data_IF_848507102102
#
_entry.id   IF_848507102102
#
_cell.length_a   1.000
_cell.length_b   1.000
_cell.length_c   1.000
_cell.angle_alpha   90.00
_cell.angle_beta   90.00
_cell.angle_gamma   90.00
#
_symmetry.space_group_name_H-M   'P 1'
#
loop_
_entity.id
_entity.type
_entity.pdbx_description
1 polymer ?
#
# COMPACT_ATOMS: atom_id res chain seq x y z
N UNK A 1 9.48 55.92 31.08
CA UNK A 1 7.92 56.45 30.99
C UNK A 1 8.03 56.42 28.98
N UNK A 2 7.69 55.53 28.34
CA UNK A 2 7.58 55.45 27.03
C UNK A 2 7.29 54.48 26.48
N UNK A 3 5.95 53.68 26.20
CA UNK A 3 5.40 53.47 24.87
C UNK A 3 5.70 52.59 23.89
N UNK A 4 5.01 51.17 24.25
CA UNK A 4 4.87 49.88 22.95
C UNK A 4 3.42 50.22 22.50
N UNK A 5 3.22 50.72 21.59
CA UNK A 5 1.77 50.40 20.71
C UNK A 5 2.30 49.83 19.34
N UNK A 6 2.79 49.05 18.85
CA UNK A 6 3.53 48.79 17.57
C UNK A 6 3.44 47.48 17.09
N UNK A 7 3.64 46.47 17.99
CA UNK A 7 3.20 44.84 18.21
C UNK A 7 1.43 44.66 17.50
N UNK A 8 0.80 45.24 17.80
CA UNK A 8 -0.78 44.55 18.32
C UNK A 8 -1.21 45.27 16.20
N UNK A 9 -1.07 46.12 15.56
CA UNK A 9 -0.91 46.60 14.43
C UNK A 9 -0.80 45.95 13.41
N UNK A 10 0.58 44.48 13.66
CA UNK A 10 0.89 43.85 12.59
C UNK A 10 0.71 42.34 11.94
N UNK A 11 -0.23 42.28 13.41
CA UNK A 11 -0.53 41.35 13.55
C UNK A 11 -2.04 41.22 12.77
N UNK A 12 -2.85 42.31 12.74
CA UNK A 12 -3.91 42.54 12.20
C UNK A 12 -4.12 42.56 10.57
N UNK A 13 -3.01 43.41 10.42
CA UNK A 13 -2.92 43.47 8.54
C UNK A 13 -2.30 41.95 8.18
N UNK A 14 -1.88 40.72 8.44
CA UNK A 14 -1.33 39.83 8.43
C UNK A 14 -2.59 38.96 8.34
N UNK A 15 -3.20 39.04 9.20
CA UNK A 15 -4.50 38.03 9.41
C UNK A 15 -5.81 38.27 8.38
N UNK A 16 -5.70 39.70 8.01
CA UNK A 16 -6.36 40.14 6.82
C UNK A 16 -6.16 39.72 5.00
N UNK A 17 -4.75 39.65 5.16
CA UNK A 17 -3.92 39.40 3.57
C UNK A 17 -3.86 38.22 3.16
N UNK A 18 -4.12 37.05 4.76
CA UNK A 18 -4.46 35.32 4.40
C UNK A 18 -5.52 35.26 4.18
N UNK A 19 -6.57 36.22 5.02
CA UNK A 19 -8.25 35.85 4.68
C UNK A 19 -8.77 36.27 2.90
N UNK A 20 -8.01 36.75 2.41
CA UNK A 20 -7.97 37.65 0.88
C UNK A 20 -7.42 36.21 0.19
N UNK A 21 -6.34 36.07 0.72
CA UNK A 21 -5.99 35.09 -0.50
C UNK A 21 -6.68 33.90 -0.70
N UNK A 22 -7.95 33.00 0.45
CA UNK A 22 -8.28 32.31 0.69
C UNK A 22 -9.59 32.35 -0.35
N UNK A 23 -10.37 33.72 -0.23
CA UNK A 23 -11.25 34.09 -0.68
C UNK A 23 -11.28 34.13 -1.99
N UNK A 24 -10.32 34.82 -2.96
CA UNK A 24 -9.80 34.38 -4.53
C UNK A 24 -10.15 33.01 -4.53
N UNK A 25 -9.64 31.98 -3.54
CA UNK A 25 -9.30 30.43 -4.09
C UNK A 25 -10.38 29.84 -4.23
N UNK A 26 -11.51 30.42 -3.07
CA UNK A 26 -12.86 29.73 -3.57
C UNK A 26 -13.91 30.78 -4.67
N UNK A 27 -13.82 31.32 -5.12
CA UNK A 27 -14.70 32.56 -6.38
C UNK A 27 -13.57 31.66 -7.25
N UNK A 28 -12.56 31.11 -8.00
CA UNK A 28 -12.28 30.47 -8.51
C UNK A 28 -12.71 28.89 -8.92
N UNK A 29 -12.93 28.01 -7.78
CA UNK A 29 -13.32 26.89 -7.83
C UNK A 29 -15.32 27.46 -8.05
N UNK A 30 -15.82 28.21 -7.94
CA UNK A 30 -17.19 28.52 -8.14
C UNK A 30 -17.51 28.99 -9.38
N UNK A 31 -16.74 28.98 -10.29
CA UNK A 31 -16.53 29.56 -11.83
C UNK A 31 -18.02 28.59 -12.40
N UNK A 32 -19.19 29.19 -12.51
CA UNK A 32 -20.17 29.18 -13.05
C UNK A 32 -19.81 28.94 -14.86
N UNK A 33 -20.01 28.07 -15.25
CA UNK A 33 -19.68 27.60 -16.40
C UNK A 33 -21.08 26.98 -17.03
N UNK A 34 -21.74 28.21 -17.61
CA UNK A 34 -23.30 27.82 -18.42
C UNK A 34 -22.64 28.26 -19.97
N UNK A 35 -22.41 27.19 -20.69
CA UNK A 35 -21.80 26.89 -21.82
C UNK A 35 -22.93 25.30 -22.61
N UNK A 36 -23.68 26.04 -24.24
CA UNK A 36 -24.31 24.75 -24.44
C UNK A 36 -23.71 23.46 -24.25
N UNK A 37 -24.13 22.14 -24.37
CA UNK A 37 -23.92 20.94 -24.43
C UNK A 37 -24.61 20.64 -25.77
N UNK A 38 -23.18 20.95 -27.12
CA UNK A 38 -23.93 20.37 -28.40
C UNK A 38 -21.81 19.50 -28.62
N UNK A 39 -22.24 18.23 -28.64
CA UNK A 39 -20.86 17.63 -28.78
C UNK A 39 -20.46 16.67 -28.09
N UNK A 40 -20.95 15.93 -27.53
CA UNK A 40 -20.58 14.73 -26.74
C UNK A 40 -20.83 13.26 -27.73
N UNK A 41 -19.55 13.63 -28.53
CA UNK A 41 -19.21 12.04 -28.91
C UNK A 41 -18.91 11.09 -28.13
N UNK A 42 -19.81 10.40 -27.80
CA UNK A 42 -19.48 8.68 -27.13
C UNK A 42 -18.36 8.12 -27.06
N UNK A 43 -17.08 9.27 -26.70
CA UNK A 43 -16.01 8.40 -25.95
C UNK A 43 -16.14 7.54 -25.47
N UNK A 44 -15.90 5.96 -25.54
CA UNK A 44 -16.31 4.45 -25.39
C UNK A 44 -15.94 4.76 -23.66
N UNK A 45 -17.10 4.48 -22.61
CA UNK A 45 -16.84 4.39 -21.27
C UNK A 45 -15.56 3.04 -21.05
N UNK A 46 -14.80 3.57 -20.92
CA UNK A 46 -13.32 2.89 -20.46
C UNK A 46 -13.81 2.94 -19.09
N UNK A 47 -14.12 1.52 -18.58
CA UNK A 47 -14.43 1.04 -17.36
C UNK A 47 -12.80 1.30 -17.08
N UNK A 48 -12.74 2.00 -15.86
CA UNK A 48 -11.76 2.38 -15.38
C UNK A 48 -10.82 0.41 -15.11
N UNK A 49 -10.04 0.13 -15.84
CA UNK A 49 -9.36 -1.48 -15.25
C UNK A 49 -8.94 -1.37 -14.05
N UNK A 50 -9.59 -2.36 -13.22
CA UNK A 50 -9.35 -2.62 -11.96
C UNK A 50 -8.24 -2.24 -11.42
N UNK A 51 -8.24 -1.49 -10.33
CA UNK A 51 -6.90 -0.86 -9.78
C UNK A 51 -5.75 -2.15 -9.66
N UNK A 52 -4.73 -2.11 -10.35
CA UNK A 52 -3.61 -3.37 -10.63
C UNK A 52 -3.62 -3.53 -9.18
N UNK A 53 -3.97 -4.38 -8.21
CA UNK A 53 -3.56 -4.77 -6.54
C UNK A 53 -2.42 -5.23 -6.34
N UNK A 54 -1.67 -4.49 -5.99
CA UNK A 54 -0.58 -4.60 -5.61
C UNK A 54 -0.12 -5.09 -3.84
N UNK A 55 0.04 -6.11 -3.63
CA UNK A 55 0.39 -6.72 -2.22
C UNK A 55 1.15 -7.02 -1.56
N UNK A 56 1.59 -6.01 -0.50
CA UNK A 56 2.77 -6.00 -0.08
C UNK A 56 2.83 -6.70 1.41
N UNK A 57 3.59 -7.56 1.55
CA UNK A 57 3.99 -8.31 3.05
C UNK A 57 4.99 -7.36 3.78
N UNK A 58 4.98 -7.62 4.97
CA UNK A 58 6.52 -7.26 6.10
C UNK A 58 6.11 -7.90 7.11
N UNK A 59 7.72 -8.30 7.38
CA UNK A 59 8.12 -8.75 8.79
C UNK A 59 9.53 -8.18 9.30
N UNK A 60 9.23 -8.45 10.40
CA UNK A 60 10.18 -8.50 11.53
C UNK A 60 11.10 -8.77 12.06
N UNK A 61 12.48 -9.09 12.47
CA UNK A 61 13.39 -10.02 13.13
C UNK A 61 13.93 -9.39 14.30
N UNK A 62 14.54 -9.82 15.29
CA UNK A 62 15.43 -9.26 16.16
C UNK A 62 16.56 -9.98 15.78
N UNK A 63 17.80 -9.60 16.24
CA UNK A 63 19.37 -10.23 15.85
C UNK A 63 19.58 -10.91 17.10
N UNK A 64 19.09 -10.50 18.46
CA UNK A 64 19.17 -10.84 19.47
C UNK A 64 18.71 -12.37 19.54
N UNK A 65 17.67 -12.09 18.73
CA UNK A 65 16.77 -13.13 19.22
C UNK A 65 17.19 -14.36 18.17
N UNK A 66 18.12 -14.38 17.35
CA UNK A 66 18.63 -15.21 16.39
C UNK A 66 19.84 -16.16 16.86
N UNK A 67 19.80 -17.19 16.41
CA UNK A 67 20.57 -18.30 17.18
C UNK A 67 22.02 -17.76 15.77
N UNK A 68 23.21 -18.12 16.42
CA UNK A 68 24.27 -17.72 15.51
C UNK A 68 25.48 -17.60 16.59
N UNK A 69 26.75 -17.95 16.24
CA UNK A 69 27.73 -17.86 17.11
C UNK A 69 28.57 -16.71 16.95
N UNK A 70 28.49 -15.59 15.82
CA UNK A 70 28.89 -14.25 15.36
C UNK A 70 28.06 -13.35 15.05
N UNK A 71 27.92 -12.00 15.07
CA UNK A 71 26.87 -11.12 15.17
C UNK A 71 26.64 -11.39 13.73
N UNK A 72 27.89 -11.73 12.61
CA UNK A 72 27.03 -11.43 11.43
C UNK A 72 25.92 -12.90 11.30
N UNK A 73 26.35 -13.68 11.49
CA UNK A 73 25.31 -15.19 11.39
C UNK A 73 24.10 -14.82 11.87
N UNK A 74 23.73 -14.13 13.09
CA UNK A 74 22.45 -13.35 13.90
C UNK A 74 21.92 -12.71 12.86
N UNK A 75 22.72 -11.50 12.01
CA UNK A 75 22.27 -10.58 11.49
C UNK A 75 21.75 -11.64 10.28
N UNK A 76 21.90 -12.00 9.81
CA UNK A 76 22.03 -13.18 8.45
C UNK A 76 20.76 -14.09 9.09
N UNK A 77 20.49 -14.70 9.93
CA UNK A 77 19.39 -15.11 10.55
C UNK A 77 18.23 -14.32 10.76
N UNK A 78 18.25 -13.06 11.15
CA UNK A 78 17.25 -12.10 11.53
C UNK A 78 17.13 -11.46 10.14
N UNK A 79 17.59 -11.34 9.37
CA UNK A 79 17.19 -11.31 7.97
C UNK A 79 16.03 -12.16 6.99
N UNK A 80 16.56 -13.02 7.38
CA UNK A 80 16.01 -14.78 7.14
C UNK A 80 14.88 -14.91 7.89
N UNK A 81 14.48 -14.71 8.80
CA UNK A 81 13.24 -14.66 9.67
C UNK A 81 12.16 -13.83 9.74
N UNK A 82 13.26 -12.64 8.96
CA UNK A 82 11.97 -11.08 8.77
C UNK A 82 11.43 -11.90 7.16
N UNK A 83 11.96 -11.98 6.52
CA UNK A 83 11.79 -12.87 5.27
C UNK A 83 10.21 -13.69 5.21
N UNK A 84 10.62 -14.64 5.82
CA UNK A 84 9.66 -15.44 6.47
C UNK A 84 8.41 -15.48 6.93
N UNK A 85 8.51 -14.11 8.04
CA UNK A 85 7.70 -13.32 8.31
C UNK A 85 6.46 -12.67 7.20
N UNK A 86 7.19 -11.57 6.66
CA UNK A 86 6.47 -10.60 5.55
C UNK A 86 6.29 -11.91 4.75
N UNK A 87 6.29 -13.20 4.58
CA UNK A 87 6.13 -14.14 3.76
C UNK A 87 4.54 -14.71 3.98
N UNK A 88 4.35 -14.75 5.58
CA UNK A 88 3.48 -15.56 6.21
C UNK A 88 2.78 -14.08 6.13
N UNK A 89 2.57 -12.89 5.84
CA UNK A 89 1.67 -12.00 6.19
C UNK A 89 1.12 -11.62 4.54
N UNK A 90 2.01 -12.11 3.61
CA UNK A 90 1.61 -12.31 2.11
C UNK A 90 0.47 -13.46 2.03
N UNK A 91 0.80 -14.47 2.56
CA UNK A 91 0.12 -15.45 2.89
C UNK A 91 -1.32 -15.51 3.28
N UNK A 92 -1.33 -14.16 4.62
CA UNK A 92 -2.66 -14.13 4.95
C UNK A 92 -3.42 -13.08 4.34
N UNK A 93 -2.99 -12.33 3.72
CA UNK A 93 -3.96 -11.39 2.77
C UNK A 93 -4.00 -11.61 1.68
N UNK A 94 -3.01 -12.61 0.80
CA UNK A 94 -3.68 -13.03 -0.55
C UNK A 94 -4.79 -14.62 -0.21
N UNK A 95 -4.73 -15.35 1.27
CA UNK A 95 -5.96 -16.07 1.65
C UNK A 95 -7.29 -15.25 1.70
N UNK A 96 -7.22 -14.24 2.48
CA UNK A 96 -8.48 -12.93 3.17
C UNK A 96 -8.77 -12.53 1.43
N UNK A 97 -8.47 -12.50 0.15
CA UNK A 97 -9.06 -11.79 -0.93
C UNK A 97 -10.27 -12.76 -1.00
N UNK A 98 -11.46 -11.82 -1.65
CA UNK A 98 -12.73 -12.69 -2.02
C UNK A 98 -12.83 -13.01 -3.27
N UNK A 99 -13.33 -14.27 -3.53
CA UNK A 99 -13.46 -14.61 -4.92
C UNK A 99 -15.35 -14.53 -5.20
N UNK A 100 -16.02 -14.73 -4.25
CA UNK A 100 -17.58 -13.84 -4.61
C UNK A 100 -17.77 -13.38 -3.38
N UNK A 101 -19.33 -12.83 -3.20
CA UNK A 101 -20.02 -12.46 -2.20
C UNK A 101 -19.80 -13.98 -0.88
N UNK A 102 -19.74 -14.90 -0.65
CA UNK A 102 -19.54 -16.03 -0.01
C UNK A 102 -18.15 -16.95 -0.10
N UNK A 103 -17.45 -16.48 -0.48
CA UNK A 103 -16.44 -17.50 -0.93
C UNK A 103 -14.99 -16.51 -0.45
N UNK A 104 -13.79 -16.85 -0.23
CA UNK A 104 -12.56 -16.19 -0.31
C UNK A 104 -11.40 -16.95 -0.64
N UNK A 105 -10.45 -16.67 -1.41
CA UNK A 105 -9.43 -17.89 -1.81
C UNK A 105 -8.56 -18.63 -0.64
N UNK A 106 -9.02 -18.63 0.60
CA UNK A 106 -8.56 -19.52 1.48
C UNK A 106 -9.91 -20.86 1.41
N UNK A 107 -10.79 -20.41 1.20
CA UNK A 107 -11.94 -21.26 0.79
C UNK A 107 -11.74 -22.36 -0.13
N UNK A 108 -10.91 -21.78 -1.53
CA UNK A 108 -10.83 -22.66 -2.86
C UNK A 108 -9.19 -23.78 -2.47
N UNK A 109 -8.40 -22.44 -1.89
CA UNK A 109 -7.00 -23.51 -1.20
C UNK A 109 -7.25 -24.76 -0.52
N UNK A 110 -8.36 -24.51 0.48
CA UNK A 110 -8.56 -25.48 1.79
C UNK A 110 -8.95 -26.99 0.20
N UNK A 111 -10.01 -26.73 -0.48
CA UNK A 111 -10.50 -27.40 -1.37
C UNK A 111 -9.52 -28.42 -2.66
N UNK A 112 -8.48 -27.26 -2.82
CA UNK A 112 -7.88 -27.76 -4.07
C UNK A 112 -6.04 -27.85 -4.23
N UNK A 113 -5.83 -28.94 -3.72
CA UNK A 113 -4.12 -29.27 -3.57
C UNK A 113 -3.46 -27.90 -4.78
N UNK A 114 -3.86 -28.26 -6.10
CA UNK A 114 -2.71 -27.69 -7.03
C UNK A 114 -3.18 -26.22 -6.73
N UNK A 115 -4.49 -25.45 -6.67
CA UNK A 115 -4.33 -23.74 -5.78
C UNK A 115 -3.59 -23.78 -5.22
N UNK A 116 -3.45 -24.42 -4.21
CA UNK A 116 -2.58 -24.98 -2.96
C UNK A 116 -0.91 -24.80 -3.74
N UNK A 117 -0.88 -25.37 -3.81
CA UNK A 117 0.37 -25.52 -4.81
C UNK A 117 0.82 -23.71 -5.14
N UNK A 118 -0.27 -23.52 -6.29
CA UNK A 118 -0.18 -22.83 -7.10
C UNK A 118 0.70 -21.73 -6.49
N UNK A 119 -0.17 -20.89 -5.13
CA UNK A 119 -0.36 -20.06 -4.22
C UNK A 119 0.90 -20.09 -3.39
N UNK A 120 1.33 -21.18 -3.06
CA UNK A 120 2.88 -21.79 -1.76
C UNK A 120 3.59 -21.45 -3.09
N UNK A 121 3.79 -21.54 -4.23
CA UNK A 121 4.77 -21.08 -5.77
C UNK A 121 5.06 -20.04 -5.74
N UNK A 122 3.83 -19.01 -5.65
CA UNK A 122 3.71 -17.51 -6.36
C UNK A 122 4.59 -16.91 -4.83
N UNK A 123 4.07 -17.14 -3.55
CA UNK A 123 4.62 -16.26 -2.51
C UNK A 123 6.27 -16.65 -2.53
N UNK A 124 6.37 -17.62 -2.51
CA UNK A 124 7.84 -18.12 -2.44
C UNK A 124 8.52 -16.93 -3.54
N UNK A 125 7.98 -17.07 -4.83
CA UNK A 125 8.77 -16.24 -5.51
C UNK A 125 8.64 -14.64 -5.45
N UNK A 126 7.70 -14.02 -4.41
CA UNK A 126 7.57 -12.71 -3.86
C UNK A 126 8.72 -12.05 -3.94
N UNK A 127 8.85 -10.86 -4.85
CA UNK A 127 10.34 -9.84 -5.11
C UNK A 127 10.46 -8.99 -3.55
N UNK A 128 11.68 -9.30 -2.96
CA UNK A 128 11.58 -8.10 -1.85
C UNK A 128 12.22 -6.96 -2.60
N UNK A 129 11.28 -6.09 -1.74
CA UNK A 129 11.15 -4.75 -2.00
C UNK A 129 12.20 -3.56 -1.29
N UNK A 130 12.63 -4.42 -0.14
CA UNK A 130 13.38 -3.26 0.96
C UNK A 130 13.69 -4.68 2.25
N UNK A 131 14.91 -4.64 2.71
CA UNK A 131 15.47 -4.88 3.69
C UNK A 131 15.70 -3.27 4.00
N UNK A 132 15.67 -3.03 5.77
CA UNK A 132 15.93 -1.80 6.57
C UNK A 132 15.92 -2.64 7.79
N UNK A 133 17.56 -2.03 8.19
CA UNK A 133 17.92 -1.91 9.81
C UNK A 133 16.65 -1.05 10.18
N UNK A 134 16.27 -1.38 11.40
CA UNK A 134 15.37 -0.63 12.05
C UNK A 134 16.16 -1.13 13.42
N UNK A 135 16.41 0.36 13.88
CA UNK A 135 17.97 0.42 15.25
C UNK A 135 18.84 -0.57 15.02
N UNK A 136 19.18 -0.68 16.45
CA UNK A 136 20.99 -1.58 16.28
C UNK A 136 20.52 -2.83 16.27
N UNK A 137 19.28 -3.64 16.71
CA UNK A 137 19.22 -4.91 16.97
C UNK A 137 17.83 -5.33 16.10
N UNK A 138 17.23 -5.03 14.93
CA UNK A 138 16.01 -5.57 14.35
C UNK A 138 16.19 -5.00 12.58
N UNK A 139 15.60 -6.13 12.02
CA UNK A 139 15.66 -5.56 10.51
C UNK A 139 14.14 -5.96 9.85
N UNK A 140 13.53 -4.83 9.52
CA UNK A 140 12.67 -5.10 8.73
C UNK A 140 12.14 -5.06 7.38
N UNK A 141 11.57 -6.87 6.42
CA UNK A 141 11.84 -6.93 4.77
C UNK A 141 10.47 -7.04 4.29
N UNK A 142 10.24 -6.25 3.53
CA UNK A 142 9.12 -5.94 2.94
C UNK A 142 9.35 -7.00 1.40
N UNK A 143 8.32 -7.41 1.17
CA UNK A 143 8.17 -8.52 0.31
C UNK A 143 7.02 -7.80 -0.83
N UNK A 144 6.79 -8.01 -2.16
CA UNK A 144 5.78 -7.74 -3.08
C UNK A 144 5.12 -8.32 -3.68
N UNK A 145 4.02 -9.27 -3.70
CA UNK A 145 3.41 -9.72 -4.95
C UNK A 145 3.26 -8.56 -6.26
N UNK A 146 3.58 -8.83 -7.43
CA UNK A 146 2.90 -7.88 -8.55
C UNK A 146 1.03 -8.15 -8.75
N UNK A 147 1.32 -7.36 -9.59
CA UNK A 147 -0.46 -7.35 -9.67
C UNK A 147 -0.66 -8.38 -10.73
N UNK A 148 -0.12 -8.59 -11.66
CA UNK A 148 -0.17 -9.95 -12.49
C UNK A 148 -0.37 -11.00 -12.13
N UNK A 149 0.49 -11.52 -11.28
CA UNK A 149 0.66 -12.58 -9.86
C UNK A 149 -0.65 -12.73 -9.38
N UNK A 150 -1.00 -12.00 -8.54
CA UNK A 150 -2.25 -11.71 -8.72
C UNK A 150 -3.23 -11.97 -8.78
N UNK A 151 -3.55 -11.39 -9.93
CA UNK A 151 -4.29 -11.63 -11.30
C UNK A 151 -4.71 -13.07 -11.68
N UNK A 152 -3.24 -13.54 -11.62
CA UNK A 152 -3.12 -15.15 -12.03
C UNK A 152 -3.32 -16.07 -11.01
N UNK A 153 -2.97 -15.56 -9.87
CA UNK A 153 -3.81 -16.46 -8.46
C UNK A 153 -6.00 -16.47 -8.67
N UNK A 154 -5.47 -15.20 -8.46
CA UNK A 154 -7.37 -15.45 -8.58
C UNK A 154 -8.00 -16.04 -9.97
N UNK A 155 -7.53 -16.27 -11.09
CA UNK A 155 -7.81 -16.53 -12.29
C UNK A 155 -7.38 -18.33 -12.23
N UNK A 156 -6.98 -18.99 -11.66
CA UNK A 156 -6.44 -19.97 -10.94
C UNK A 156 -7.62 -20.78 -10.25
N UNK A 157 -7.91 -19.64 -9.09
CA UNK A 157 -9.18 -20.09 -8.33
C UNK A 157 -9.77 -20.11 -8.63
N UNK A 158 -10.83 -19.47 -9.94
CA UNK A 158 -11.93 -19.62 -10.84
C UNK A 158 -11.96 -20.29 -11.53
N UNK A 159 -10.67 -21.30 -11.83
CA UNK A 159 -10.77 -22.25 -12.92
C UNK A 159 -10.19 -21.83 -14.72
N UNK A 160 -9.68 -20.25 -14.29
CA UNK A 160 -9.90 -19.94 -15.75
C UNK A 160 -8.56 -19.92 -16.34
N UNK A 161 -7.21 -21.15 -15.77
CA UNK A 161 -5.89 -21.35 -16.17
C UNK A 161 -5.85 -22.67 -16.61
#
# INVERSE_FOLDING_TARGET
MQQQPDARRRGAAQQSEALAVTKDNLDALSGKQTGPLSGLKTAGLLSPAPAAVKITGVGYSQISAQPGKTMNERRLMAMRAARMEAMRDLTEQIHGLQLSSDTTLRDSVIRSDNLRAVVAGEIRGAKTLRIIPKGSDSFQVILALEPDTVSYILRAARGQV
#
